data_IF_508645038899
#
_entry.id   IF_508645038899
#
_cell.length_a   1.000
_cell.length_b   1.000
_cell.length_c   1.000
_cell.angle_alpha   90.00
_cell.angle_beta   90.00
_cell.angle_gamma   90.00
#
_symmetry.space_group_name_H-M   'P 1'
#
loop_
_entity.id
_entity.type
_entity.pdbx_description
1 polymer ?
#
# COMPACT_ATOMS: atom_id res chain seq x y z
N UNK A 1 -64.33 28.47 -6.00
CA UNK A 1 -62.98 29.55 -5.66
C UNK A 1 -61.85 29.15 -5.06
N UNK A 2 -62.11 28.60 -3.71
CA UNK A 2 -61.34 28.09 -2.66
C UNK A 2 -60.02 26.96 -3.22
N UNK A 3 -60.68 26.00 -4.02
CA UNK A 3 -59.43 24.86 -4.42
C UNK A 3 -58.43 25.83 -5.43
N UNK A 4 -58.54 27.25 -6.44
CA UNK A 4 -57.94 27.81 -6.52
C UNK A 4 -56.47 28.35 -5.92
N UNK A 5 -57.39 28.83 -4.92
CA UNK A 5 -56.51 30.08 -3.92
C UNK A 5 -55.14 28.66 -3.36
N UNK A 6 -55.81 27.69 -2.49
CA UNK A 6 -54.84 26.50 -1.95
C UNK A 6 -53.59 26.30 -3.03
N UNK A 7 -54.15 26.23 -4.64
CA UNK A 7 -52.52 25.54 -5.02
C UNK A 7 -51.95 26.46 -5.16
N UNK A 8 -52.38 28.16 -4.97
CA UNK A 8 -51.53 28.88 -5.49
C UNK A 8 -50.58 29.43 -4.20
N UNK A 9 -50.57 29.43 -3.28
CA UNK A 9 -50.30 29.18 -2.01
C UNK A 9 -49.10 27.70 -1.81
N UNK A 10 -49.75 26.65 -1.96
CA UNK A 10 -48.87 25.39 -2.80
C UNK A 10 -47.70 25.85 -3.58
N UNK A 11 -48.27 26.29 -4.41
CA UNK A 11 -47.23 26.90 -5.41
C UNK A 11 -46.12 28.04 -5.14
N UNK A 12 -46.66 28.85 -4.34
CA UNK A 12 -46.05 29.76 -4.31
C UNK A 12 -44.67 29.46 -2.86
N UNK A 13 -44.94 28.45 -1.58
CA UNK A 13 -44.63 27.67 -0.91
C UNK A 13 -43.63 27.00 -1.50
N UNK A 14 -43.77 26.18 -2.73
CA UNK A 14 -42.79 25.42 -3.00
C UNK A 14 -41.54 26.10 -4.13
N UNK A 15 -42.44 27.19 -4.75
CA UNK A 15 -40.81 28.35 -5.62
C UNK A 15 -40.39 28.86 -4.50
N UNK A 16 -40.71 29.05 -3.62
CA UNK A 16 -40.02 30.12 -2.14
C UNK A 16 -38.99 28.61 -1.15
N UNK A 17 -39.60 27.43 -1.11
CA UNK A 17 -38.59 26.43 -0.98
C UNK A 17 -37.62 25.83 -2.16
N UNK A 18 -37.92 25.86 -2.97
CA UNK A 18 -37.33 26.04 -4.39
C UNK A 18 -36.16 26.90 -4.29
N UNK A 19 -36.56 28.35 -4.18
CA UNK A 19 -35.53 29.55 -3.68
C UNK A 19 -34.68 29.72 -2.46
N UNK A 20 -34.99 29.12 -1.23
CA UNK A 20 -34.05 28.96 -0.69
C UNK A 20 -33.10 27.69 -0.34
N UNK A 21 -33.77 26.16 -1.06
CA UNK A 21 -32.92 25.48 -1.39
C UNK A 21 -31.90 25.94 -2.63
N UNK A 22 -31.90 27.11 -3.97
CA UNK A 22 -31.19 27.53 -4.79
C UNK A 22 -30.55 28.84 -4.29
N UNK A 23 -30.93 29.44 -3.37
CA UNK A 23 -29.66 29.85 -2.62
C UNK A 23 -28.71 29.60 -1.58
N UNK A 24 -29.38 28.40 -0.94
CA UNK A 24 -27.99 28.10 0.03
C UNK A 24 -26.99 27.66 -1.09
N UNK A 25 -26.10 28.54 -1.62
CA UNK A 25 -24.83 28.59 -2.25
C UNK A 25 -23.86 27.18 -1.83
N UNK A 26 -23.60 26.26 -2.00
CA UNK A 26 -22.51 25.30 -1.90
C UNK A 26 -21.39 26.28 -1.74
N UNK A 27 -20.88 26.48 -0.20
CA UNK A 27 -19.85 27.21 0.07
C UNK A 27 -18.03 26.14 -0.39
N UNK A 28 -17.98 26.70 -1.62
CA UNK A 28 -16.80 25.98 -1.94
C UNK A 28 -15.70 25.67 -0.73
N UNK A 29 -15.19 24.19 -0.63
CA UNK A 29 -14.04 23.67 -0.52
C UNK A 29 -12.62 24.75 -0.18
N UNK A 30 -12.82 25.08 1.39
CA UNK A 30 -11.59 25.65 1.97
C UNK A 30 -10.34 25.14 1.60
N UNK A 31 -9.08 25.95 1.23
CA UNK A 31 -7.81 25.22 1.39
C UNK A 31 -7.03 24.40 2.62
N UNK A 32 -7.04 23.99 2.22
CA UNK A 32 -5.73 23.23 3.01
C UNK A 32 -4.94 24.22 3.64
N UNK A 33 -4.86 23.73 5.42
CA UNK A 33 -4.70 24.57 6.61
C UNK A 33 -5.94 26.14 6.72
N UNK A 34 -6.87 25.72 6.45
CA UNK A 34 -8.06 26.18 6.91
C UNK A 34 -9.15 25.85 7.01
N UNK A 35 -10.05 26.26 7.82
CA UNK A 35 -11.83 25.80 8.10
C UNK A 35 -12.20 26.61 7.63
N UNK A 36 -13.82 26.12 7.67
CA UNK A 36 -15.17 27.09 7.13
C UNK A 36 -15.41 27.60 8.65
N UNK A 37 -15.77 29.29 8.78
CA UNK A 37 -16.50 29.76 9.54
C UNK A 37 -17.99 29.61 10.00
N UNK A 38 -19.12 29.19 9.22
CA UNK A 38 -20.17 28.19 9.10
C UNK A 38 -21.33 29.87 9.07
N UNK A 39 -20.38 30.97 8.44
CA UNK A 39 -20.95 32.00 7.58
C UNK A 39 -21.46 31.31 6.10
N UNK A 40 -22.70 32.52 5.55
CA UNK A 40 -22.69 31.89 4.08
C UNK A 40 -21.13 32.29 3.36
N UNK A 41 -20.79 32.17 2.62
CA UNK A 41 -20.34 32.20 1.18
C UNK A 41 -20.88 32.90 0.46
N UNK A 42 -20.72 34.30 0.58
CA UNK A 42 -21.31 35.38 -0.39
C UNK A 42 -20.55 35.16 -1.56
N UNK A 43 -20.20 36.19 -2.61
CA UNK A 43 -19.83 35.62 -3.94
C UNK A 43 -18.15 35.64 -3.59
N UNK A 44 -17.70 35.93 -2.38
CA UNK A 44 -16.57 35.57 -2.47
C UNK A 44 -15.79 33.86 -1.32
N UNK A 45 -15.97 32.89 -1.88
CA UNK A 45 -15.57 31.56 -0.98
C UNK A 45 -14.62 31.79 -0.08
N UNK A 46 -13.39 32.46 -0.10
CA UNK A 46 -11.96 32.53 0.10
C UNK A 46 -12.36 33.72 1.67
N UNK A 47 -13.57 34.56 1.60
CA UNK A 47 -13.76 35.19 2.72
C UNK A 47 -14.18 34.68 4.01
N UNK A 48 -14.86 33.67 4.18
CA UNK A 48 -14.74 32.70 5.04
C UNK A 48 -13.95 31.34 5.61
N UNK A 49 -13.16 31.18 5.03
CA UNK A 49 -12.02 30.31 5.21
C UNK A 49 -11.15 30.52 6.41
N UNK A 50 -11.27 30.53 7.41
CA UNK A 50 -10.52 30.86 8.79
C UNK A 50 -8.76 30.13 8.88
N UNK A 51 -8.09 30.62 9.08
CA UNK A 51 -6.54 29.68 8.88
C UNK A 51 -6.68 28.67 10.62
N UNK A 52 -6.16 27.63 10.96
CA UNK A 52 -5.66 26.40 11.59
C UNK A 52 -5.02 27.62 13.09
N UNK A 53 -5.90 27.37 13.99
CA UNK A 53 -5.04 27.78 15.41
C UNK A 53 -3.88 26.80 15.92
N UNK A 54 -3.26 27.57 16.44
CA UNK A 54 -2.11 26.68 16.90
C UNK A 54 -2.57 25.25 17.49
N UNK A 55 -1.18 24.59 16.93
CA UNK A 55 -1.40 22.69 17.53
C UNK A 55 -2.77 22.17 16.65
N UNK A 56 -3.14 23.20 15.82
CA UNK A 56 -4.25 21.85 14.88
C UNK A 56 -3.94 22.16 12.96
N UNK A 57 -4.75 21.17 12.13
CA UNK A 57 -3.83 21.37 10.89
C UNK A 57 -5.36 21.12 10.12
N UNK A 58 -5.71 21.26 8.68
CA UNK A 58 -6.46 20.94 7.97
C UNK A 58 -5.32 20.09 6.41
N UNK A 59 -5.43 18.57 6.38
CA UNK A 59 -4.54 18.00 5.29
C UNK A 59 -5.37 18.25 3.99
N UNK A 60 -6.75 18.42 3.41
CA UNK A 60 -7.07 18.57 2.45
C UNK A 60 -7.81 19.27 2.17
N UNK A 61 -7.95 19.89 1.24
CA UNK A 61 -9.16 21.22 0.72
C UNK A 61 -10.52 20.50 1.48
N UNK A 62 -11.38 21.48 1.57
CA UNK A 62 -12.80 20.66 2.06
C UNK A 62 -13.99 21.89 2.52
N UNK A 63 -14.98 20.80 3.18
CA UNK A 63 -16.00 21.76 3.45
C UNK A 63 -16.14 21.55 5.27
N UNK A 64 -14.91 21.70 5.72
CA UNK A 64 -14.58 21.47 7.41
C UNK A 64 -15.07 22.39 8.32
N UNK A 65 -15.60 22.07 9.25
CA UNK A 65 -15.61 23.82 10.28
C UNK A 65 -14.64 23.97 11.46
N UNK A 66 -13.67 23.07 11.57
CA UNK A 66 -13.13 22.93 12.62
C UNK A 66 -11.92 22.04 11.90
N UNK A 67 -10.55 22.84 12.64
CA UNK A 67 -8.89 22.01 11.95
C UNK A 67 -9.02 20.95 13.03
N UNK A 68 -8.09 19.75 12.54
CA UNK A 68 -8.12 18.64 13.65
C UNK A 68 -7.02 18.75 14.06
N UNK A 69 -7.30 18.48 15.62
CA UNK A 69 -5.57 18.63 16.64
C UNK A 69 -4.88 17.92 16.49
N UNK A 70 -3.18 18.33 16.09
CA UNK A 70 -1.93 18.23 16.18
C UNK A 70 -2.21 16.79 17.35
N UNK A 71 -1.69 15.54 16.84
CA UNK A 71 -1.21 14.46 17.89
C UNK A 71 -0.19 14.91 18.67
N UNK A 72 -0.32 14.54 19.73
CA UNK A 72 1.60 14.42 20.76
C UNK A 72 1.78 12.92 20.50
N UNK A 73 3.44 13.00 20.06
CA UNK A 73 4.36 12.37 20.72
C UNK A 73 4.23 12.18 22.11
N UNK A 74 3.97 10.76 22.44
CA UNK A 74 3.94 10.33 23.99
C UNK A 74 4.69 8.70 24.54
N UNK A 75 5.57 9.12 25.70
CA UNK A 75 6.33 7.86 26.06
C UNK A 75 7.08 7.62 25.17
N UNK A 76 7.09 6.50 24.90
CA UNK A 76 8.28 5.70 23.76
C UNK A 76 8.46 6.37 22.33
N UNK A 77 7.40 7.11 21.71
CA UNK A 77 7.83 8.03 20.77
C UNK A 77 8.24 9.55 20.60
N UNK A 78 9.28 9.71 19.74
CA UNK A 78 9.64 11.07 19.29
C UNK A 78 8.88 11.79 18.74
N UNK A 79 8.90 13.52 18.42
CA UNK A 79 8.42 14.07 17.46
C UNK A 79 9.82 13.83 15.71
N UNK A 80 9.56 13.12 14.98
CA UNK A 80 10.05 12.96 13.83
C UNK A 80 9.88 14.15 12.58
N UNK A 81 8.51 15.04 12.86
CA UNK A 81 8.08 16.07 12.01
C UNK A 81 6.92 16.84 12.63
N UNK A 82 6.88 18.13 12.99
CA UNK A 82 6.61 18.91 13.86
C UNK A 82 5.24 19.66 13.12
N UNK A 83 4.37 20.00 13.83
CA UNK A 83 2.86 19.96 13.27
C UNK A 83 2.82 21.19 12.58
N UNK A 84 2.20 21.49 11.55
CA UNK A 84 1.89 22.72 10.57
C UNK A 84 0.27 22.50 10.53
N UNK A 85 -0.22 24.00 9.78
CA UNK A 85 -1.51 24.22 9.57
C UNK A 85 -1.59 22.88 8.72
N UNK A 86 -1.13 22.50 7.78
CA UNK A 86 -1.45 21.70 6.68
C UNK A 86 -1.17 20.35 7.03
N UNK A 87 -0.38 19.65 8.03
CA UNK A 87 0.18 18.26 8.44
C UNK A 87 0.03 18.00 9.49
N UNK A 88 -0.37 17.08 9.82
CA UNK A 88 -0.44 16.22 11.53
C UNK A 88 1.29 16.34 11.02
N UNK A 89 1.51 16.14 13.22
CA UNK A 89 2.55 15.75 13.73
C UNK A 89 3.14 14.23 13.43
N UNK A 90 4.53 14.03 12.44
CA UNK A 90 4.46 13.00 12.68
C UNK A 90 5.63 12.37 13.59
N UNK A 91 5.11 11.21 14.37
CA UNK A 91 5.59 10.68 15.43
C UNK A 91 6.59 9.37 15.02
N UNK A 92 7.67 9.25 15.82
CA UNK A 92 8.37 7.78 15.21
C UNK A 92 9.35 7.33 17.17
N UNK A 93 9.71 5.99 16.71
CA UNK A 93 10.42 5.52 18.13
C UNK A 93 11.61 6.27 18.60
N UNK A 94 11.60 6.27 19.76
CA UNK A 94 12.87 6.40 20.37
C UNK A 94 14.18 5.43 20.12
N UNK A 95 15.43 5.98 19.84
CA UNK A 95 16.47 4.91 20.11
C UNK A 95 16.41 4.07 20.46
N UNK A 96 16.81 2.29 19.99
CA UNK A 96 16.58 1.25 20.36
C UNK A 96 14.96 0.57 19.92
N UNK A 97 14.41 1.09 19.37
CA UNK A 97 12.84 0.98 18.97
C UNK A 97 12.79 0.78 17.56
N UNK A 98 12.02 0.39 16.39
CA UNK A 98 11.24 0.53 15.43
C UNK A 98 10.20 0.81 15.08
N UNK A 99 9.60 1.22 14.38
CA UNK A 99 8.28 1.40 13.78
C UNK A 99 7.89 0.30 13.65
N UNK A 100 6.40 -0.38 13.69
CA UNK A 100 6.27 -1.25 14.00
C UNK A 100 4.31 -1.16 13.38
N UNK A 101 3.57 -2.00 12.67
CA UNK A 101 1.75 -1.56 12.24
C UNK A 101 2.29 0.02 11.48
N UNK A 102 0.49 -0.09 10.91
CA UNK A 102 0.34 0.73 10.06
C UNK A 102 0.44 2.35 10.68
N UNK A 103 1.16 3.34 10.13
CA UNK A 103 1.43 4.50 10.55
C UNK A 103 2.06 4.88 12.02
N UNK A 104 3.38 4.14 12.11
CA UNK A 104 3.87 3.64 13.71
C UNK A 104 2.76 3.94 14.41
N UNK A 105 2.05 2.94 14.86
CA UNK A 105 0.87 2.92 15.81
C UNK A 105 1.49 2.48 16.79
N UNK A 106 3.07 1.46 16.85
CA UNK A 106 3.49 0.51 18.08
C UNK A 106 4.95 0.93 17.55
N UNK A 107 5.83 1.03 19.27
CA UNK A 107 6.93 0.58 18.88
C UNK A 107 8.03 -0.58 19.47
N UNK A 108 8.05 -1.51 18.63
CA UNK A 108 9.20 -2.47 19.29
C UNK A 108 10.49 -2.46 19.22
N UNK A 109 10.81 -3.01 20.64
CA UNK A 109 12.59 -2.64 20.74
C UNK A 109 13.34 -3.71 19.49
N UNK A 110 14.27 -3.01 19.71
CA UNK A 110 15.06 -3.62 18.35
C UNK A 110 16.44 -4.53 19.07
N UNK A 111 15.92 -5.77 18.68
CA UNK A 111 16.19 -7.03 19.56
C UNK A 111 17.49 -7.35 18.67
N UNK A 112 18.73 -7.66 19.42
CA UNK A 112 20.22 -7.80 19.01
C UNK A 112 20.23 -9.42 18.78
N UNK A 113 21.68 -9.25 18.08
CA UNK A 113 21.94 -11.38 18.11
C UNK A 113 21.07 -11.83 18.81
N UNK A 114 21.43 -12.83 18.49
CA UNK A 114 20.64 -13.90 19.69
C UNK A 114 19.60 -13.65 20.30
N UNK A 115 18.92 -12.93 20.34
CA UNK A 115 17.36 -12.25 21.15
C UNK A 115 16.16 -12.85 19.93
N UNK A 116 15.39 -12.67 20.63
CA UNK A 116 14.16 -12.74 19.89
C UNK A 116 13.08 -11.88 20.57
N UNK A 117 12.15 -10.85 19.66
CA UNK A 117 10.95 -10.68 20.56
C UNK A 117 10.28 -11.39 20.77
N UNK A 118 9.70 -11.40 21.79
CA UNK A 118 8.35 -11.99 22.94
C UNK A 118 7.24 -11.72 23.12
N UNK A 119 6.89 -10.07 22.10
CA UNK A 119 5.57 -9.05 22.47
C UNK A 119 6.03 -8.40 23.60
N UNK A 120 6.49 -8.74 24.77
CA UNK A 120 6.51 -7.68 25.88
C UNK A 120 8.33 -6.77 25.86
N UNK A 121 9.22 -7.85 25.62
CA UNK A 121 10.60 -7.25 24.95
C UNK A 121 11.28 -8.31 24.13
N UNK A 122 12.75 -8.26 24.46
CA UNK A 122 14.08 -8.97 23.87
C UNK A 122 13.83 -9.90 24.69
N UNK A 123 13.93 -11.80 24.56
CA UNK A 123 14.69 -12.43 24.92
C UNK A 123 15.90 -13.23 24.25
N UNK A 124 16.71 -13.20 25.22
CA UNK A 124 18.36 -13.91 24.60
C UNK A 124 17.45 -15.81 24.13
N UNK A 125 17.88 -16.13 23.34
CA UNK A 125 17.93 -17.54 22.60
C UNK A 125 18.19 -18.55 23.79
N UNK A 126 17.62 -19.39 23.66
CA UNK A 126 17.72 -20.69 24.66
C UNK A 126 18.80 -21.47 24.40
N UNK A 127 19.38 -22.07 24.75
CA UNK A 127 19.97 -23.45 24.45
C UNK A 127 19.10 -24.52 23.53
N UNK A 128 20.37 -24.43 22.68
CA UNK A 128 19.74 -25.35 21.16
C UNK A 128 19.21 -24.59 20.46
N UNK A 129 19.18 -23.37 20.35
CA UNK A 129 18.54 -22.60 19.41
C UNK A 129 19.71 -21.11 19.12
N UNK A 130 19.24 -20.18 18.10
CA UNK A 130 19.96 -19.54 17.77
C UNK A 130 19.46 -17.91 16.80
N UNK A 131 20.12 -17.08 16.68
CA UNK A 131 19.50 -16.05 15.82
C UNK A 131 20.58 -15.44 15.16
N UNK A 132 21.07 -15.56 14.24
CA UNK A 132 22.46 -14.61 13.68
C UNK A 132 21.88 -13.27 12.72
N UNK A 133 20.29 -12.71 12.99
CA UNK A 133 20.25 -11.86 12.58
C UNK A 133 19.70 -10.50 13.67
N UNK A 134 19.49 -9.28 13.23
CA UNK A 134 19.16 -8.38 14.03
C UNK A 134 17.39 -8.16 13.98
N UNK A 135 16.37 -8.48 14.99
CA UNK A 135 15.00 -8.29 14.52
C UNK A 135 14.50 -9.89 13.90
N UNK A 136 15.64 -10.84 14.13
CA UNK A 136 15.18 -12.19 14.31
C UNK A 136 14.31 -13.20 15.42
N UNK A 137 14.18 -14.21 14.69
CA UNK A 137 13.49 -15.08 15.70
C UNK A 137 14.64 -16.48 16.02
N UNK A 138 14.99 -16.89 17.07
CA UNK A 138 15.59 -17.73 17.64
C UNK A 138 14.79 -19.19 16.68
N UNK A 139 15.83 -19.97 15.91
CA UNK A 139 15.68 -20.83 15.58
C UNK A 139 16.42 -22.27 15.67
N UNK A 140 16.10 -23.55 15.66
CA UNK A 140 17.06 -24.45 16.30
C UNK A 140 18.61 -24.56 15.50
N UNK A 141 19.24 -25.04 16.20
CA UNK A 141 20.94 -25.41 15.66
C UNK A 141 20.36 -26.70 14.75
N UNK A 142 21.28 -26.52 13.86
CA UNK A 142 21.67 -27.53 12.42
C UNK A 142 21.80 -29.07 13.47
N UNK A 143 20.67 -29.84 13.00
CA UNK A 143 21.08 -31.62 13.53
C UNK A 143 22.07 -31.94 12.79
N UNK A 144 23.56 -32.09 12.88
CA UNK A 144 24.53 -32.79 12.10
C UNK A 144 24.23 -34.20 12.16
N UNK A 145 23.73 -35.06 13.12
CA UNK A 145 23.79 -36.45 13.09
C UNK A 145 22.66 -36.52 11.46
N UNK A 146 21.83 -35.98 11.50
CA UNK A 146 20.79 -36.04 10.39
C UNK A 146 21.84 -36.31 8.48
N UNK A 147 22.60 -35.87 8.75
CA UNK A 147 23.81 -36.21 7.31
C UNK A 147 25.20 -36.89 7.62
N UNK A 148 25.00 -37.97 8.87
CA UNK A 148 26.02 -38.37 9.19
C UNK A 148 27.01 -37.64 9.34
N UNK A 149 26.83 -36.23 9.96
CA UNK A 149 28.16 -35.41 10.36
C UNK A 149 28.11 -35.46 11.88
N UNK A 150 29.28 -35.14 12.20
CA UNK A 150 29.92 -34.38 13.78
C UNK A 150 29.75 -33.14 13.77
N UNK A 151 29.53 -32.26 14.83
CA UNK A 151 29.44 -31.36 15.51
C UNK A 151 31.42 -30.72 15.85
N UNK A 152 31.32 -30.20 14.48
CA UNK A 152 33.01 -29.44 14.94
C UNK A 152 33.50 -28.41 15.82
N UNK A 153 32.07 -27.25 15.43
CA UNK A 153 31.64 -26.49 16.56
C UNK A 153 30.57 -26.41 16.83
N UNK A 154 30.53 -26.07 18.68
CA UNK A 154 29.32 -25.79 18.71
C UNK A 154 28.76 -24.12 18.44
N UNK A 155 27.42 -24.52 18.57
CA UNK A 155 26.60 -23.28 18.38
C UNK A 155 26.60 -22.46 19.14
N UNK A 156 26.15 -21.09 19.12
CA UNK A 156 25.76 -19.96 20.41
C UNK A 156 24.28 -19.58 20.07
N UNK A 157 23.91 -18.68 21.37
CA UNK A 157 22.90 -18.02 21.04
C UNK A 157 22.40 -17.01 19.30
N UNK A 158 23.80 -16.82 19.39
CA UNK A 158 23.88 -15.97 17.96
C UNK A 158 24.38 -16.65 16.77
N UNK A 159 25.00 -17.95 16.55
CA UNK A 159 25.39 -18.93 15.41
C UNK A 159 24.83 -20.11 15.77
N UNK A 160 24.84 -20.78 14.28
CA UNK A 160 24.59 -22.14 14.87
C UNK A 160 25.73 -23.35 14.76
N UNK A 161 25.78 -24.21 14.89
CA UNK A 161 26.60 -25.30 15.32
C UNK A 161 27.03 -25.37 13.60
N UNK A 162 28.74 -26.00 13.39
CA UNK A 162 29.26 -26.03 12.27
C UNK A 162 29.55 -28.00 12.40
N UNK A 163 28.86 -28.35 11.11
CA UNK A 163 29.03 -29.34 11.30
C UNK A 163 30.15 -30.32 9.90
N UNK A 164 30.42 -31.19 10.56
CA UNK A 164 31.79 -32.01 9.05
C UNK A 164 31.75 -33.06 9.19
N UNK A 165 32.57 -33.79 8.70
CA UNK A 165 33.06 -35.45 8.65
C UNK A 165 33.82 -35.49 10.18
N UNK A 166 33.34 -36.42 10.69
CA UNK A 166 34.57 -37.11 11.81
C UNK A 166 36.08 -36.72 11.79
N UNK A 167 36.76 -35.94 12.08
CA UNK A 167 38.48 -36.03 12.22
C UNK A 167 38.63 -37.46 12.65
N UNK A 168 38.75 -38.22 11.38
CA UNK A 168 39.41 -39.36 11.97
C UNK A 168 41.32 -38.74 12.46
N UNK A 169 41.70 -39.05 13.65
CA UNK A 169 43.03 -39.26 13.67
C UNK A 169 43.50 -40.06 13.67
N UNK A 170 43.86 -39.97 11.89
CA UNK A 170 45.24 -41.25 11.25
C UNK A 170 45.94 -40.57 11.71
N UNK A 171 47.10 -40.94 12.92
CA UNK A 171 48.16 -41.06 12.99
C UNK A 171 48.87 -41.43 12.18
N UNK A 172 49.35 -40.50 11.08
CA UNK A 172 50.17 -40.83 9.72
C UNK A 172 51.51 -40.36 9.97
N UNK A 173 52.32 -41.59 10.71
CA UNK A 173 53.77 -41.43 10.62
C UNK A 173 54.21 -41.10 9.31
N UNK A 174 55.28 -39.85 9.40
CA UNK A 174 55.50 -39.44 7.96
C UNK A 174 56.86 -40.64 7.43
N UNK A 175 55.68 -40.86 6.58
CA UNK A 175 56.07 -40.85 4.76
C UNK A 175 56.01 -40.07 3.94
N UNK A 176 57.95 -39.34 3.74
CA UNK A 176 57.59 -38.40 2.91
C UNK A 176 57.20 -39.37 1.32
N UNK A 177 56.88 -38.94 0.91
CA UNK A 177 56.33 -39.34 -0.93
C UNK A 177 56.30 -38.42 -1.59
N UNK A 178 57.72 -38.20 -2.56
CA UNK A 178 57.83 -37.30 -3.42
C UNK A 178 56.63 -37.44 -4.98
N UNK A 179 55.94 -36.04 -4.41
CA UNK A 179 54.71 -36.60 -5.91
C UNK A 179 55.79 -35.83 -7.51
N UNK A 180 55.38 -36.26 -8.24
CA UNK A 180 55.62 -36.22 -9.72
C UNK A 180 54.59 -35.08 -10.05
N UNK A 181 54.69 -33.75 -10.74
CA UNK A 181 53.88 -32.96 -11.39
C UNK A 181 53.32 -33.72 -12.47
N UNK A 182 51.94 -34.26 -12.71
CA UNK A 182 51.01 -34.62 -13.84
C UNK A 182 50.05 -34.78 -13.65
N UNK A 183 48.93 -34.45 -14.23
CA UNK A 183 47.55 -34.83 -14.25
C UNK A 183 46.43 -34.31 -13.02
N UNK A 184 46.77 -32.73 -13.31
CA UNK A 184 45.77 -32.18 -12.46
C UNK A 184 45.04 -31.58 -14.49
N UNK A 185 43.87 -32.46 -14.93
CA UNK A 185 43.39 -32.47 -16.18
C UNK A 185 42.42 -33.24 -16.71
N UNK A 186 41.16 -32.23 -15.78
CA UNK A 186 39.69 -32.77 -16.28
C UNK A 186 39.01 -32.08 -15.04
N UNK A 187 38.60 -31.29 -14.53
CA UNK A 187 37.70 -30.20 -14.17
C UNK A 187 37.02 -28.59 -15.04
N UNK A 188 38.57 -27.96 -15.49
CA UNK A 188 38.44 -26.43 -16.05
C UNK A 188 37.90 -26.53 -17.30
N UNK A 189 38.20 -27.63 -18.21
CA UNK A 189 37.30 -27.49 -19.31
C UNK A 189 35.23 -27.66 -19.42
N UNK A 190 35.15 -28.49 -18.11
CA UNK A 190 33.84 -28.40 -17.77
C UNK A 190 33.09 -27.45 -17.27
N UNK A 191 33.77 -26.59 -16.51
CA UNK A 191 33.40 -25.61 -15.68
C UNK A 191 33.27 -24.53 -16.70
N UNK A 192 34.05 -24.39 -17.91
CA UNK A 192 34.35 -23.16 -19.08
C UNK A 192 33.75 -23.47 -19.85
N UNK A 193 33.02 -24.71 -20.22
CA UNK A 193 32.04 -25.09 -20.99
C UNK A 193 30.58 -24.87 -20.92
N UNK A 194 30.53 -25.18 -19.20
CA UNK A 194 29.27 -24.45 -18.44
C UNK A 194 29.10 -23.04 -18.97
N UNK A 195 29.94 -22.15 -18.03
CA UNK A 195 29.67 -20.46 -18.13
C UNK A 195 29.62 -20.04 -19.63
N UNK A 196 29.78 -20.68 -20.08
CA UNK A 196 30.29 -20.20 -22.11
C UNK A 196 28.80 -20.51 -22.47
N UNK A 197 28.16 -22.13 -22.02
CA UNK A 197 26.69 -21.75 -22.46
C UNK A 197 26.00 -20.83 -21.84
N UNK A 198 26.14 -20.64 -20.50
CA UNK A 198 25.53 -19.89 -19.86
C UNK A 198 25.06 -18.55 -20.35
N UNK A 199 26.06 -17.72 -20.93
CA UNK A 199 26.81 -16.46 -21.42
C UNK A 199 26.05 -15.90 -22.96
N UNK A 200 26.43 -17.70 -24.03
CA UNK A 200 25.54 -17.69 -25.34
C UNK A 200 24.36 -17.50 -24.99
N UNK A 201 23.60 -18.14 -24.15
CA UNK A 201 22.05 -17.97 -24.09
C UNK A 201 21.63 -16.72 -23.27
N UNK A 202 22.15 -16.25 -22.50
CA UNK A 202 22.14 -14.78 -22.13
C UNK A 202 22.19 -13.61 -23.28
N UNK A 203 23.45 -13.58 -23.78
CA UNK A 203 23.60 -12.85 -24.92
C UNK A 203 22.35 -12.89 -25.91
N UNK A 204 22.03 -14.23 -26.48
CA UNK A 204 21.03 -14.37 -27.59
C UNK A 204 19.42 -14.04 -27.12
N UNK A 205 19.18 -14.39 -25.32
CA UNK A 205 17.84 -13.51 -24.85
C UNK A 205 17.76 -12.12 -24.79
N UNK A 206 19.10 -11.44 -25.02
CA UNK A 206 18.95 -9.72 -25.06
C UNK A 206 19.14 -9.36 -26.14
N UNK A 207 19.66 -10.32 -27.30
CA UNK A 207 19.51 -9.75 -28.78
C UNK A 207 18.03 -9.92 -28.87
N UNK A 208 16.95 -10.76 -28.48
CA UNK A 208 15.84 -11.21 -29.13
C UNK A 208 14.68 -10.09 -28.28
N UNK A 209 15.12 -9.17 -26.92
CA UNK A 209 14.59 -8.35 -26.42
C UNK A 209 15.36 -7.18 -27.08
N UNK A 210 15.83 -6.75 -27.76
CA UNK A 210 16.37 -5.90 -28.60
C UNK A 210 15.34 -5.96 -30.25
N UNK A 211 15.42 -7.20 -30.42
CA UNK A 211 14.87 -7.31 -31.85
C UNK A 211 13.23 -7.00 -31.49
N UNK A 212 12.88 -7.60 -30.62
CA UNK A 212 11.33 -7.21 -30.31
C UNK A 212 11.14 -6.02 -30.29
N UNK A 213 11.92 -5.39 -29.34
CA UNK A 213 11.92 -3.87 -29.34
C UNK A 213 11.50 -3.15 -30.70
N UNK A 214 12.86 -3.47 -31.26
CA UNK A 214 12.90 -3.27 -32.37
C UNK A 214 11.68 -3.17 -33.41
N UNK A 215 11.57 -4.16 -34.01
CA UNK A 215 10.35 -4.96 -34.46
C UNK A 215 8.87 -3.99 -33.74
N UNK A 216 8.63 -3.77 -32.91
CA UNK A 216 7.55 -3.21 -31.71
C UNK A 216 7.68 -1.48 -32.59
N UNK A 217 8.78 -1.18 -31.76
CA UNK A 217 9.62 0.29 -32.15
C UNK A 217 9.10 0.70 -33.57
N UNK A 218 9.20 -0.03 -34.81
CA UNK A 218 8.87 -0.24 -36.03
C UNK A 218 7.11 -0.10 -36.53
N UNK A 219 6.74 -1.01 -35.60
CA UNK A 219 5.04 -1.27 -35.66
C UNK A 219 4.86 -0.13 -35.08
N UNK A 220 4.76 0.14 -33.99
CA UNK A 220 4.48 1.68 -33.32
C UNK A 220 4.63 3.00 -34.11
N UNK A 221 6.15 2.65 -35.17
CA UNK A 221 6.36 4.71 -35.91
C UNK A 221 4.94 4.22 -37.44
N UNK A 222 4.65 3.10 -37.69
CA UNK A 222 3.38 2.98 -38.53
C UNK A 222 2.25 3.26 -37.96
N UNK A 223 2.17 3.21 -36.74
CA UNK A 223 0.75 3.82 -35.95
C UNK A 223 0.67 5.23 -35.58
N UNK A 224 1.53 5.99 -35.63
CA UNK A 224 1.88 7.45 -34.65
C UNK A 224 1.04 8.31 -36.05
N UNK A 225 1.06 8.17 -37.31
CA UNK A 225 0.04 8.69 -38.39
C UNK A 225 -1.65 9.11 -38.08
N UNK A 226 -1.95 8.05 -37.02
CA UNK A 226 -3.54 8.04 -36.79
C UNK A 226 -3.76 9.07 -35.74
N UNK A 227 -3.30 8.54 -34.59
CA UNK A 227 -3.64 9.31 -33.58
C UNK A 227 -2.92 10.83 -33.26
N UNK A 228 -2.37 11.65 -33.93
CA UNK A 228 -1.86 12.94 -34.06
C UNK A 228 -2.99 13.82 -35.41
N UNK A 229 -3.62 12.86 -35.96
CA UNK A 229 -4.85 13.50 -36.85
C UNK A 229 -6.00 13.41 -36.23
N UNK A 230 -6.47 13.07 -35.08
CA UNK A 230 -7.43 13.48 -34.26
C UNK A 230 -7.82 14.49 -33.32
N UNK A 231 -6.68 15.04 -33.03
CA UNK A 231 -6.56 16.26 -32.36
C UNK A 231 -6.57 17.78 -32.58
N UNK A 232 -6.69 17.63 -33.76
CA UNK A 232 -7.30 18.77 -34.89
C UNK A 232 -8.36 18.67 -35.74
N UNK A 233 -9.27 19.65 -36.24
CA UNK A 233 -10.56 19.81 -36.54
C UNK A 233 -11.64 19.14 -35.82
N UNK A 234 -12.45 20.05 -34.87
CA UNK A 234 -13.40 19.43 -35.02
C UNK A 234 -13.81 21.41 -34.68
N UNK A 235 -14.64 22.07 -36.36
CA UNK A 235 -14.98 23.12 -36.10
C UNK A 235 -16.34 23.09 -35.62
N UNK A 236 -17.30 24.11 -35.36
CA UNK A 236 -18.43 24.59 -34.88
C UNK A 236 -19.27 24.58 -36.46
N UNK A 237 -20.09 24.46 -36.56
CA UNK A 237 -21.30 24.56 -37.37
C UNK A 237 -22.74 23.72 -37.74
N UNK A 238 -23.85 23.99 -37.81
CA UNK A 238 -24.77 24.75 -37.65
C UNK A 238 -25.26 24.41 -39.18
N UNK A 239 -26.72 23.94 -39.54
CA UNK A 239 -27.69 23.85 -40.63
C UNK A 239 -28.12 22.29 -41.09
N UNK A 240 -29.21 22.19 -41.18
CA UNK A 240 -30.08 21.56 -42.51
C UNK A 240 -29.88 20.43 -42.81
N UNK A 241 -30.40 19.26 -43.29
CA UNK A 241 -31.73 19.16 -43.58
C UNK A 241 -31.78 17.14 -44.28
N UNK A 242 -32.94 17.08 -44.41
CA UNK A 242 -33.54 15.90 -45.21
C UNK A 242 -33.85 14.51 -45.02
N UNK A 243 -34.96 14.08 -45.33
CA UNK A 243 -35.43 12.99 -44.96
C UNK A 243 -35.04 11.42 -45.39
N UNK A 244 -35.28 10.35 -44.59
CA UNK A 244 -36.36 9.16 -45.50
C UNK A 244 -35.75 7.82 -44.37
N UNK A 245 -37.27 7.33 -44.23
CA UNK A 245 -38.03 6.00 -44.22
C UNK A 245 -37.04 5.11 -43.35
N UNK A 246 -38.09 4.62 -42.40
CA UNK A 246 -38.62 3.63 -42.29
C UNK A 246 -38.49 2.06 -41.68
N UNK A 247 -38.97 1.21 -40.70
CA UNK A 247 -38.93 -0.03 -40.06
C UNK A 247 -37.64 -0.36 -39.39
N UNK A 248 -38.19 -1.19 -38.02
CA UNK A 248 -39.43 -1.62 -36.94
C UNK A 248 -39.46 -1.77 -36.12
N UNK A 249 -40.39 -1.60 -35.36
CA UNK A 249 -40.50 -2.86 -34.04
C UNK A 249 -40.81 -4.63 -34.65
N UNK A 250 -40.75 -5.65 -33.54
CA UNK A 250 -41.10 -5.68 -31.72
C UNK A 250 -39.80 -6.44 -30.98
N UNK A 251 -39.71 -6.63 -30.04
CA UNK A 251 -41.07 -7.10 -29.08
C UNK A 251 -40.17 -7.54 -27.88
N UNK A 252 -41.02 -7.51 -26.51
CA UNK A 252 -40.96 -7.72 -25.23
C UNK A 252 -40.14 -9.39 -24.87
N UNK A 253 -39.22 -9.49 -23.82
CA UNK A 253 -39.27 -10.43 -23.25
C UNK A 253 -38.73 -10.44 -21.96
N UNK A 254 -39.32 -10.90 -20.84
CA UNK A 254 -39.37 -10.31 -19.58
C UNK A 254 -39.44 -11.70 -19.01
N UNK A 255 -38.32 -12.10 -17.87
CA UNK A 255 -37.48 -13.19 -17.28
C UNK A 255 -36.32 -12.70 -15.80
N UNK A 256 -37.44 -12.19 -14.79
CA UNK A 256 -36.36 -13.08 -13.03
C UNK A 256 -35.28 -12.68 -12.84
N UNK A 257 -35.02 -12.05 -11.71
CA UNK A 257 -34.17 -12.82 -10.28
C UNK A 257 -34.49 -12.09 -8.79
N UNK A 258 -35.00 -12.76 -8.54
CA UNK A 258 -35.15 -12.44 -6.79
C UNK A 258 -34.35 -11.37 -6.13
N UNK A 259 -35.33 -11.09 -4.70
CA UNK A 259 -34.80 -10.38 -3.68
C UNK A 259 -35.14 -11.12 -2.67
N UNK A 260 -33.55 -10.96 -1.92
CA UNK A 260 -33.27 -11.73 -0.53
C UNK A 260 -33.42 -10.67 0.51
N UNK A 261 -34.65 -11.28 1.08
CA UNK A 261 -34.92 -10.33 2.62
C UNK A 261 -33.74 -10.86 3.89
N UNK A 262 -33.40 -10.51 4.58
CA UNK A 262 -32.97 -10.99 6.32
C UNK A 262 -33.10 -9.91 6.67
N UNK A 263 -33.52 -10.70 8.17
CA UNK A 263 -34.24 -9.97 9.25
C UNK A 263 -32.93 -9.23 9.71
N UNK A 264 -33.83 -7.88 10.30
CA UNK A 264 -33.16 -7.05 11.84
C UNK A 264 -34.44 -6.88 12.41
N UNK A 265 -34.85 -7.84 13.15
CA UNK A 265 -35.57 -7.38 14.69
C UNK A 265 -35.04 -8.72 15.61
N UNK A 266 -34.12 -8.01 16.56
CA UNK A 266 -34.44 -8.32 18.00
C UNK A 266 -33.11 -7.43 18.74
N UNK A 267 -33.93 -6.17 19.03
CA UNK A 267 -32.92 -5.67 20.64
C UNK A 267 -34.00 -4.17 20.47
N UNK A 268 -35.06 -4.27 20.44
CA UNK A 268 -35.68 -2.98 21.31
C UNK A 268 -36.75 -3.34 21.95
N UNK A 269 -37.10 -4.18 23.06
CA UNK A 269 -37.76 -4.56 23.99
C UNK A 269 -36.86 -4.69 25.20
N UNK A 270 -36.56 -3.76 25.88
CA UNK A 270 -36.34 -3.81 27.54
C UNK A 270 -35.55 -2.56 28.23
N UNK A 271 -36.50 -0.98 27.75
CA UNK A 271 -36.05 0.25 28.16
C UNK A 271 -37.45 1.19 28.54
N UNK A 272 -38.17 0.57 28.62
CA UNK A 272 -39.86 1.03 29.39
C UNK A 272 -40.58 0.37 30.09
N UNK A 273 -40.30 -0.05 30.92
CA UNK A 273 -40.94 -0.88 32.16
C UNK A 273 -39.92 -0.75 33.12
N UNK A 274 -39.58 0.48 33.91
CA UNK A 274 -39.30 0.39 35.33
C UNK A 274 -38.90 1.79 35.45
N UNK A 275 -39.23 3.06 36.25
CA UNK A 275 -39.70 4.08 36.89
C UNK A 275 -40.61 5.07 36.40
N UNK A 276 -42.02 4.65 36.86
CA UNK A 276 -42.06 6.09 37.87
C UNK A 276 -42.29 7.42 37.83
#
# INVERSE_FOLDING_TARGET
MVNSYNKLEAMLTLVMLLWITLVRGSCGSCPAGTFWNGTDCGKNKNQACIPCPPNSFSSTAGEQRTCDICKRCEGIFRTKRECTPTSDTECDCMSGYHCAGAGCSRCQPDCKQGQEFIGKGCRDCSFGTFNDLTQGNCRHWTNCSLNGLVVLVNGTNKRDVVCGPAKTDVTLGAISVTVPASLMRTDKDRQLAIFTLALTMATGFFVLLLLSWFCCGIRNKKKLPYLLKQTFIKPVQTAQEEDACSCGFPEEEQGDREIIKFQSELHLELFLKDSK
#
